data_IF_193147081896
#
_entry.id   IF_193147081896
#
_cell.length_a   1.000
_cell.length_b   1.000
_cell.length_c   1.000
_cell.angle_alpha   90.00
_cell.angle_beta   90.00
_cell.angle_gamma   90.00
#
_symmetry.space_group_name_H-M   'P 1'
#
loop_
_entity.id
_entity.type
_entity.pdbx_description
1 polymer ?
#
# COMPACT_ATOMS: atom_id res chain seq x y z
N UNK A 1 10.69 -20.93 8.57
CA UNK A 1 9.23 -20.62 6.89
C UNK A 1 9.23 -19.68 6.80
N UNK A 2 9.23 -19.01 5.89
CA UNK A 2 9.50 -18.06 5.30
C UNK A 2 7.96 -17.28 5.78
N UNK A 3 7.58 -16.25 6.28
CA UNK A 3 6.54 -15.60 6.05
C UNK A 3 6.13 -14.28 5.16
N UNK A 4 5.50 -14.06 5.02
CA UNK A 4 4.46 -13.10 4.27
C UNK A 4 4.55 -11.87 4.42
N UNK A 5 5.15 -11.15 5.67
CA UNK A 5 4.88 -10.21 6.55
C UNK A 5 5.12 -8.70 5.40
N UNK A 6 6.18 -9.12 4.54
CA UNK A 6 6.83 -8.14 3.57
C UNK A 6 5.73 -8.08 2.58
N UNK A 7 5.21 -8.83 2.14
CA UNK A 7 3.75 -8.12 1.01
C UNK A 7 2.71 -8.03 1.79
N UNK A 8 1.84 -7.69 1.50
CA UNK A 8 0.42 -6.94 1.58
C UNK A 8 -0.44 -6.99 0.60
N UNK A 9 -1.94 -7.78 0.65
CA UNK A 9 -2.32 -7.56 -0.53
C UNK A 9 -3.33 -6.53 -0.23
N UNK A 10 -3.78 -6.02 -1.53
CA UNK A 10 -5.27 -5.35 -1.28
C UNK A 10 -5.95 -5.63 -2.60
N UNK A 11 -6.91 -4.94 -2.60
CA UNK A 11 -8.00 -5.05 -4.08
C UNK A 11 -9.01 -3.48 -3.92
N UNK A 12 -9.21 -3.78 -5.06
CA UNK A 12 -9.91 -2.71 -5.69
C UNK A 12 -10.25 -1.15 -5.16
N UNK A 13 -8.61 -0.54 -5.08
CA UNK A 13 -8.26 0.56 -5.15
C UNK A 13 -8.75 1.39 -5.84
N UNK A 14 -9.60 2.75 -5.26
CA UNK A 14 -9.87 3.59 -6.46
C UNK A 14 -9.18 5.11 -5.96
N UNK A 15 -8.51 5.29 -4.68
CA UNK A 15 -7.68 6.55 -4.25
C UNK A 15 -6.62 6.14 -3.49
N UNK A 16 -6.04 6.96 -2.45
CA UNK A 16 -5.08 6.97 -1.90
C UNK A 16 -5.60 6.63 -0.29
N UNK A 17 -6.68 7.16 -0.03
CA UNK A 17 -7.62 7.03 1.32
C UNK A 17 -8.25 5.36 1.03
N UNK A 18 -8.75 4.82 0.09
CA UNK A 18 -8.67 3.41 0.39
C UNK A 18 -7.57 2.44 0.21
N UNK A 19 -6.53 2.66 -0.43
CA UNK A 19 -5.37 1.88 -0.08
C UNK A 19 -4.60 1.93 1.37
N UNK A 20 -4.48 2.98 1.79
CA UNK A 20 -4.03 3.63 3.36
C UNK A 20 -5.30 2.61 4.05
N UNK A 21 -6.30 2.94 4.04
CA UNK A 21 -7.32 1.53 4.89
C UNK A 21 -6.73 0.73 4.67
N UNK A 22 -6.65 -0.28 3.77
CA UNK A 22 -6.75 -1.50 3.37
C UNK A 22 -5.18 -1.85 4.14
N UNK A 23 -4.33 -1.46 3.76
CA UNK A 23 -3.29 -1.83 4.60
C UNK A 23 -3.03 -1.94 5.43
N UNK A 24 -3.35 -0.31 6.36
CA UNK A 24 -3.65 -0.47 7.49
C UNK A 24 -4.47 -1.23 8.41
N UNK A 25 -5.27 -1.80 7.91
CA UNK A 25 -5.78 -2.66 8.37
C UNK A 25 -5.20 -4.15 9.03
N UNK A 26 -4.62 -4.29 7.80
CA UNK A 26 -3.76 -5.41 7.80
C UNK A 26 -2.76 -5.21 8.78
N UNK A 27 -1.75 -4.37 8.97
CA UNK A 27 -1.22 -4.33 9.84
C UNK A 27 -0.80 -3.95 11.07
N UNK A 28 -1.62 -2.95 11.51
CA UNK A 28 -2.45 -2.26 12.70
C UNK A 28 -3.24 -3.26 13.34
N UNK A 29 -2.65 -3.48 14.69
CA UNK A 29 -3.63 -4.74 15.57
C UNK A 29 -4.77 -3.79 16.70
N UNK A 30 -4.07 -2.69 17.05
CA UNK A 30 -4.93 -1.70 17.76
C UNK A 30 -5.17 -0.68 17.43
N UNK A 31 -6.13 0.29 17.86
CA UNK A 31 -6.94 1.53 17.61
C UNK A 31 -6.19 2.34 17.16
N UNK A 32 -4.80 2.09 15.86
CA UNK A 32 -4.23 3.17 15.12
C UNK A 32 -4.83 3.50 14.10
N UNK A 33 -4.80 4.67 13.52
CA UNK A 33 -5.65 5.81 12.31
C UNK A 33 -4.95 5.23 11.61
N UNK A 34 -5.27 5.07 9.75
CA UNK A 34 -4.72 4.60 9.32
C UNK A 34 -3.90 6.18 8.72
N UNK A 35 -2.94 6.09 7.91
CA UNK A 35 -2.11 7.53 7.65
C UNK A 35 -2.91 7.77 6.19
N UNK A 36 -2.90 9.42 6.48
CA UNK A 36 -3.75 10.18 5.62
C UNK A 36 -2.94 10.65 4.51
N UNK A 37 -1.64 11.08 4.57
CA UNK A 37 -0.08 11.78 3.69
C UNK A 37 0.10 10.20 3.09
N UNK A 38 0.98 10.63 1.87
CA UNK A 38 2.36 9.87 1.76
C UNK A 38 3.45 9.35 2.65
N UNK A 39 3.69 10.65 2.83
CA UNK A 39 4.64 9.94 4.16
C UNK A 39 4.73 9.22 4.94
N UNK A 40 3.45 9.41 5.82
CA UNK A 40 3.02 8.47 6.79
C UNK A 40 2.53 7.30 6.41
N UNK A 41 2.16 7.47 4.90
CA UNK A 41 2.14 5.72 4.56
C UNK A 41 3.56 5.12 4.17
N UNK A 42 4.31 5.74 3.74
CA UNK A 42 5.73 4.97 2.81
C UNK A 42 6.35 4.89 4.72
N UNK A 43 6.25 5.43 5.85
CA UNK A 43 6.50 5.52 7.30
C UNK A 43 6.03 3.96 7.81
N UNK A 44 4.78 3.93 7.51
CA UNK A 44 4.40 2.42 8.09
C UNK A 44 4.45 1.40 7.40
N UNK A 45 4.62 1.52 6.06
CA UNK A 45 5.38 0.48 5.46
C UNK A 45 6.84 0.16 5.52
N UNK A 46 7.28 1.01 6.14
CA UNK A 46 9.07 1.19 6.73
C UNK A 46 8.83 0.37 7.83
N UNK A 47 8.02 1.20 8.68
CA UNK A 47 7.79 0.27 10.18
C UNK A 47 7.43 -1.03 10.10
N UNK A 48 6.95 -1.76 9.52
CA UNK A 48 6.35 -2.80 9.41
C UNK A 48 7.21 -3.70 7.83
N UNK A 49 8.58 -3.07 7.81
CA UNK A 49 8.86 -4.31 6.58
C UNK A 49 8.47 -4.62 5.37
N UNK A 50 7.44 -3.56 4.71
CA UNK A 50 6.66 -4.04 3.34
C UNK A 50 7.29 -3.85 2.43
N UNK A 51 7.53 -4.59 1.75
CA UNK A 51 8.64 -4.65 0.28
C UNK A 51 7.88 -4.75 -0.97
N UNK A 52 6.59 -5.28 -1.05
CA UNK A 52 5.63 -5.40 -1.85
C UNK A 52 4.07 -4.80 -1.46
N UNK A 53 3.75 -4.67 -2.57
CA UNK A 53 1.98 -4.61 -2.24
C UNK A 53 1.43 -5.31 -3.56
N UNK A 54 0.41 -6.11 -3.31
CA UNK A 54 -0.15 -6.95 -4.77
C UNK A 54 -1.51 -6.17 -4.47
N UNK A 55 -1.91 -5.52 -5.50
CA UNK A 55 -3.41 -4.77 -5.61
C UNK A 55 -4.16 -5.86 -6.89
N UNK A 56 -4.95 -6.02 -6.77
CA UNK A 56 -6.04 -6.69 -7.37
C UNK A 56 -7.16 -5.44 -8.09
N UNK A 57 -6.77 -5.41 -9.27
CA UNK A 57 -8.42 -4.31 -9.83
C UNK A 57 -7.85 -2.83 -9.08
N UNK A 58 -6.71 -2.30 -9.77
CA UNK A 58 -6.27 -1.17 -9.08
C UNK A 58 -7.37 -0.41 -10.28
N UNK A 59 -7.66 0.78 -9.51
CA UNK A 59 -8.37 2.19 -10.44
C UNK A 59 -8.25 3.43 -10.00
N UNK A 60 -7.24 3.59 -9.04
CA UNK A 60 -6.48 4.96 -8.62
C UNK A 60 -6.45 5.79 -10.05
N UNK A 61 -6.78 6.68 -10.12
CA UNK A 61 -6.06 7.72 -11.54
C UNK A 61 -5.00 7.84 -11.60
N UNK A 62 -4.47 8.40 -12.55
CA UNK A 62 -2.99 8.21 -12.62
C UNK A 62 -2.64 9.29 -12.02
N UNK A 63 -3.39 10.56 -12.25
CA UNK A 63 -2.43 11.94 -11.15
C UNK A 63 -2.73 11.72 -9.55
N UNK A 64 -3.37 10.76 -8.94
CA UNK A 64 -3.87 10.58 -7.71
C UNK A 64 -2.39 9.81 -7.61
N UNK A 65 -2.31 8.45 -8.33
CA UNK A 65 -1.28 7.62 -8.61
C UNK A 65 0.46 8.34 -8.24
N UNK A 66 0.35 9.47 -9.34
CA UNK A 66 1.71 9.74 -9.59
C UNK A 66 3.00 9.80 -8.47
N UNK A 67 2.07 10.17 -7.18
CA UNK A 67 3.39 11.10 -6.41
C UNK A 67 3.33 9.93 -5.24
N UNK A 68 2.48 9.29 -5.19
CA UNK A 68 2.55 7.59 -4.37
C UNK A 68 3.31 6.28 -5.16
N UNK A 69 2.91 6.56 -6.67
CA UNK A 69 4.04 5.52 -7.12
C UNK A 69 5.55 6.29 -7.17
N UNK A 70 5.92 7.15 -6.91
CA UNK A 70 7.11 7.93 -6.95
C UNK A 70 7.94 7.77 -5.44
N UNK A 71 6.93 7.94 -5.23
CA UNK A 71 7.64 7.83 -3.43
C UNK A 71 7.43 5.86 -3.07
N UNK A 72 6.36 5.08 -3.41
CA UNK A 72 7.35 3.93 -3.20
C UNK A 72 8.31 3.06 -3.98
N UNK A 73 8.23 3.31 -5.08
CA UNK A 73 9.51 3.47 -5.93
C UNK A 73 10.92 3.89 -5.52
N UNK A 74 10.89 5.27 -4.67
CA UNK A 74 12.41 5.82 -3.90
C UNK A 74 12.47 5.04 -2.71
N UNK A 75 11.26 4.04 -2.12
CA UNK A 75 11.53 3.12 -0.97
C UNK A 75 11.60 1.41 -1.61
N UNK A 76 11.96 1.81 -2.67
CA UNK A 76 11.92 0.34 -3.07
C UNK A 76 11.04 -1.16 -3.17
N UNK A 77 10.07 -0.23 -2.85
CA UNK A 77 8.73 -0.85 -2.70
C UNK A 77 7.88 -1.46 -3.66
N UNK A 78 7.41 -2.42 -3.82
CA UNK A 78 7.47 -3.15 -5.34
C UNK A 78 5.61 -3.04 -5.08
N UNK A 79 5.21 -2.71 -6.43
CA UNK A 79 3.63 -2.43 -6.00
C UNK A 79 3.98 -3.17 -7.47
N UNK A 80 3.07 -4.17 -7.37
CA UNK A 80 2.44 -5.21 -8.35
C UNK A 80 0.67 -5.05 -8.40
N UNK A 81 0.41 -5.14 -9.97
CA UNK A 81 -1.16 -5.02 -10.12
C UNK A 81 -1.45 -5.93 -10.96
N UNK A 82 -2.68 -6.37 -10.59
CA UNK A 82 -3.18 -7.86 -11.47
C UNK A 82 -4.98 -7.20 -11.71
N UNK A 83 -5.03 -7.06 -13.09
CA UNK A 83 -6.58 -6.32 -13.63
C UNK A 83 -7.43 -7.71 -13.23
N UNK A 84 -7.01 -8.63 -13.28
CA UNK A 84 -7.68 -9.89 -13.14
C UNK A 84 -8.76 -9.89 -14.09
N UNK A 85 -9.55 -10.94 -14.28
CA UNK A 85 -9.94 -11.14 -15.64
C UNK A 85 -11.47 -11.45 -15.20
#
# INVERSE_FOLDING_TARGET
>A
MPNNHNTIRVHNVHCRKALYEQVASQLYTLDRKPPRTIDAFVDMLREFHVTRIHCARWHMPTDEAASLLAALVSERITLAITQGA
#
